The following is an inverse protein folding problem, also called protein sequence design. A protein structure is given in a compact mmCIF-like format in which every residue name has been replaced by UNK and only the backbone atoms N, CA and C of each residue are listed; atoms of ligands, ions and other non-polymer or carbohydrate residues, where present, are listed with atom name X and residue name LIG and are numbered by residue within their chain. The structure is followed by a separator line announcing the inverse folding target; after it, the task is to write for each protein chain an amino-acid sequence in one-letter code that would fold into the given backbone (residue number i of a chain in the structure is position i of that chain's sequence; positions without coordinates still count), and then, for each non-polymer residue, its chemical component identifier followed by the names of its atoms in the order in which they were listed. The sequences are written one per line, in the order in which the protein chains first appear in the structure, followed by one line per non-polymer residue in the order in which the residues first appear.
data_IF_741487634441
#
_entry.id   IF_741487634441
#
_cell.length_a   1.000
_cell.length_b   1.000
_cell.length_c   1.000
_cell.angle_alpha   90.00
_cell.angle_beta   90.00
_cell.angle_gamma   90.00
#
_symmetry.space_group_name_H-M   'P 1'
#
loop_
_entity.id
_entity.type
_entity.pdbx_description
1 polymer ?
#
# COMPACT_ATOMS: atom_id res chain seq x y z
N UNK A 1 -13.53 -5.66 -24.47
CA UNK A 1 -13.39 -5.37 -23.98
C UNK A 1 -13.64 -5.62 -22.70
N UNK A 2 -13.54 -5.96 -23.00
CA UNK A 2 -13.51 -6.21 -22.34
C UNK A 2 -13.06 -6.37 -21.70
N UNK A 3 -12.87 -6.56 -21.74
CA UNK A 3 -12.61 -6.69 -20.94
C UNK A 3 -12.46 -6.28 -19.40
N UNK A 4 -12.44 -4.97 -18.91
CA UNK A 4 -12.24 -5.24 -17.53
C UNK A 4 -12.72 -5.99 -16.86
N UNK A 5 -13.71 -6.56 -16.73
CA UNK A 5 -14.30 -7.18 -15.89
C UNK A 5 -12.82 -8.77 -15.49
N UNK A 6 -11.99 -8.88 -16.75
CA UNK A 6 -11.30 -9.90 -16.39
C UNK A 6 -10.37 -9.61 -15.01
N UNK A 7 -10.50 -8.63 -15.71
CA UNK A 7 -9.16 -7.92 -14.71
C UNK A 7 -9.79 -8.19 -13.26
N UNK A 8 -11.28 -7.80 -12.97
CA UNK A 8 -11.78 -8.10 -11.54
C UNK A 8 -11.17 -9.66 -11.03
N UNK A 9 -11.38 -10.38 -11.85
CA UNK A 9 -11.34 -11.56 -11.27
C UNK A 9 -9.21 -12.01 -11.10
N UNK A 10 -8.96 -11.11 -12.31
CA UNK A 10 -7.49 -11.31 -11.31
C UNK A 10 -7.24 -10.58 -9.91
N UNK A 11 -8.34 -9.63 -9.90
CA UNK A 11 -8.00 -9.20 -8.14
C UNK A 11 -7.62 -9.87 -7.50
N UNK A 12 -8.16 -11.01 -6.85
CA UNK A 12 -8.17 -12.26 -5.82
C UNK A 12 -6.70 -12.30 -5.76
N UNK A 13 -5.52 -12.34 -6.80
CA UNK A 13 -4.20 -13.11 -6.73
C UNK A 13 -2.95 -11.60 -7.06
N UNK A 14 -3.95 -10.53 -7.53
CA UNK A 14 -2.83 -9.42 -7.55
C UNK A 14 -3.04 -8.46 -6.26
N UNK A 15 -2.39 -7.35 -6.73
CA UNK A 15 -2.03 -6.50 -5.65
C UNK A 15 -3.26 -6.19 -5.13
N UNK A 16 -3.03 -5.70 -3.88
CA UNK A 16 -3.88 -4.86 -2.54
C UNK A 16 -3.47 -3.44 -3.02
N UNK A 17 -4.48 -2.18 -3.21
CA UNK A 17 -4.81 -1.26 -2.72
C UNK A 17 -5.27 -0.81 -2.10
N UNK A 18 -4.59 0.26 -1.14
CA UNK A 18 -4.76 1.40 -0.57
C UNK A 18 -4.68 2.77 -0.39
N UNK A 19 -4.91 3.48 0.60
CA UNK A 19 -5.24 4.92 0.86
C UNK A 19 -5.00 5.10 2.15
N UNK A 20 -4.07 6.01 2.68
CA UNK A 20 -3.44 6.15 4.00
C UNK A 20 -2.58 7.56 4.13
N UNK A 21 -2.51 7.96 4.82
CA UNK A 21 -1.46 9.15 5.61
C UNK A 21 -0.51 8.65 6.33
N UNK A 22 0.74 9.11 5.62
CA UNK A 22 1.78 8.67 6.34
C UNK A 22 2.24 9.35 7.80
N UNK A 23 2.35 8.39 8.62
CA UNK A 23 2.65 8.95 10.10
C UNK A 23 3.94 8.64 10.62
N UNK A 24 4.96 8.07 9.96
CA UNK A 24 6.50 7.76 10.19
C UNK A 24 6.96 7.40 8.41
N UNK A 25 8.09 7.45 8.46
CA UNK A 25 8.71 7.29 7.10
C UNK A 25 10.34 6.86 7.31
N UNK A 26 10.87 5.82 7.09
CA UNK A 26 12.29 5.36 7.75
C UNK A 26 12.92 5.03 6.53
N UNK A 27 13.65 5.73 5.43
CA UNK A 27 13.87 5.13 4.27
C UNK A 27 15.31 4.74 4.18
N UNK A 28 16.21 4.68 5.36
CA UNK A 28 17.44 4.17 5.72
C UNK A 28 16.88 2.40 5.91
N UNK A 29 16.18 2.44 6.77
CA UNK A 29 15.29 0.99 7.22
C UNK A 29 14.35 0.40 6.22
N UNK A 30 14.10 1.25 5.18
CA UNK A 30 12.91 0.87 4.17
C UNK A 30 11.89 0.15 5.00
N UNK A 31 11.57 1.29 5.87
CA UNK A 31 9.76 1.32 6.91
C UNK A 31 9.05 2.23 6.14
N UNK A 32 7.71 2.36 6.31
CA UNK A 32 6.58 3.29 6.24
C UNK A 32 5.72 3.01 6.77
N UNK A 33 4.82 3.84 8.00
CA UNK A 33 3.85 3.32 8.51
C UNK A 33 2.76 4.29 7.77
N UNK A 34 1.54 3.84 7.97
CA UNK A 34 0.99 4.17 7.24
C UNK A 34 -1.03 4.19 8.47
N UNK A 35 -1.29 5.45 8.72
CA UNK A 35 -2.96 5.44 9.28
C UNK A 35 -3.84 5.22 7.74
N UNK A 36 -3.77 4.02 7.50
CA UNK A 36 -4.40 3.50 6.19
C UNK A 36 -6.23 3.42 6.57
N UNK A 37 -7.09 3.99 5.36
CA UNK A 37 -8.07 3.33 5.11
C UNK A 37 -8.52 1.47 5.40
N UNK A 38 -9.90 1.94 5.73
CA UNK A 38 -10.26 0.32 5.28
C UNK A 38 -10.23 -0.40 4.02
N UNK A 39 -9.34 -1.63 4.39
CA UNK A 39 -9.16 -2.04 2.72
C UNK A 39 -10.18 -3.27 2.70
N UNK A 40 -11.17 -3.14 2.21
CA UNK A 40 -11.99 -4.69 2.07
C UNK A 40 -11.70 -5.62 1.07
N UNK A 41 -10.40 -5.72 1.08
CA UNK A 41 -10.02 -6.68 -0.33
C UNK A 41 -9.56 -7.75 1.09
N UNK A 42 -9.32 -7.25 1.62
CA UNK A 42 -8.34 -7.97 3.11
C UNK A 42 -8.94 -7.99 4.16
N UNK A 43 -10.49 -7.21 3.84
CA UNK A 43 -11.16 -6.84 5.54
C UNK A 43 -10.56 -6.40 6.52
N UNK A 44 -9.43 -5.89 6.06
CA UNK A 44 -8.44 -4.78 7.38
C UNK A 44 -9.71 -3.38 7.54
N UNK A 45 -9.77 -3.12 8.77
CA UNK A 45 -10.27 -1.96 9.23
C UNK A 45 -9.68 -1.14 8.92
N UNK A 46 -9.74 0.09 9.24
CA UNK A 46 -8.78 1.28 9.36
C UNK A 46 -8.45 1.03 10.64
N UNK A 47 -6.82 1.46 10.06
CA UNK A 47 -5.90 1.30 11.58
C UNK A 47 -4.96 2.15 11.33
N UNK A 48 -3.77 1.93 11.93
CA UNK A 48 -2.13 2.69 11.81
C UNK A 48 -1.40 1.28 12.06
N UNK A 49 -0.32 1.38 10.75
CA UNK A 49 0.37 -0.02 10.85
C UNK A 49 1.62 0.16 10.12
N UNK A 50 3.05 -0.38 10.14
CA UNK A 50 3.86 -0.48 9.78
C UNK A 50 4.49 -1.65 8.48
N UNK A 51 4.81 -0.98 7.39
CA UNK A 51 5.00 -1.49 6.41
C UNK A 51 6.50 -1.99 5.81
N UNK A 52 7.11 -2.53 5.38
CA UNK A 52 8.41 -3.03 4.61
C UNK A 52 7.95 -2.53 3.09
N UNK A 53 8.98 -1.72 2.64
CA UNK A 53 8.84 -1.24 1.28
C UNK A 53 9.80 -2.27 0.61
N UNK A 54 9.22 -3.00 -0.51
CA UNK A 54 9.96 -3.82 -1.30
C UNK A 54 11.41 -3.40 -2.02
N UNK A 55 11.31 -2.09 -2.14
CA UNK A 55 12.30 -1.14 -2.41
C UNK A 55 12.18 -0.30 -2.08
N UNK A 56 13.85 0.20 -1.42
CA UNK A 56 13.25 2.12 -0.36
C UNK A 56 13.65 2.61 -1.71
N UNK A 57 13.25 2.97 -2.52
CA UNK A 57 13.35 3.93 -3.87
C UNK A 57 11.92 4.48 -3.74
N UNK A 58 10.62 3.56 -3.27
CA UNK A 58 9.79 3.69 -3.20
C UNK A 58 9.41 4.79 -2.39
N UNK A 59 10.38 5.18 -1.08
CA UNK A 59 10.03 5.79 -0.07
C UNK A 59 10.72 7.17 -0.50
N UNK A 60 10.69 7.63 -1.32
CA UNK A 60 11.72 8.49 -2.07
C UNK A 60 10.53 9.78 -1.93
N UNK A 61 11.20 11.05 -1.69
CA UNK A 61 10.13 12.41 -1.33
C UNK A 61 8.83 12.12 -0.83
N UNK A 62 8.25 10.50 0.10
CA UNK A 62 7.20 10.51 1.08
C UNK A 62 7.58 11.04 2.03
N UNK A 63 6.57 12.31 3.07
CA UNK A 63 6.98 12.75 4.46
C UNK A 63 5.98 12.66 5.07
N UNK A 64 6.32 12.59 6.45
CA UNK A 64 4.91 12.48 7.01
C UNK A 64 4.17 13.35 7.05
N UNK A 65 2.95 13.16 7.15
CA UNK A 65 1.48 13.96 6.66
C UNK A 65 1.09 13.51 5.80
N UNK A 66 1.79 12.88 4.00
CA UNK A 66 1.30 13.31 3.17
C UNK A 66 0.82 12.20 2.66
N UNK A 67 -0.66 12.55 2.26
CA UNK A 67 -1.73 11.43 1.57
C UNK A 67 -1.15 10.46 0.76
N UNK A 68 -1.58 9.41 0.64
CA UNK A 68 -0.38 8.51 -0.30
C UNK A 68 -1.75 7.32 -1.06
N UNK A 69 -1.26 6.81 -2.07
CA UNK A 69 -2.41 5.71 -2.30
C UNK A 69 -0.97 4.77 -2.13
N UNK A 70 -1.28 3.11 -2.24
CA UNK A 70 0.08 2.57 -1.89
C UNK A 70 -0.69 1.06 -2.55
N UNK A 71 0.09 0.02 -2.77
CA UNK A 71 0.14 -1.02 -3.32
C UNK A 71 1.00 -1.95 -2.43
N UNK A 72 -0.12 -2.99 -1.64
CA UNK A 72 0.92 -4.32 -0.91
C UNK A 72 0.63 -5.36 -1.73
N UNK A 73 2.19 -6.23 -2.02
CA UNK A 73 2.97 -7.25 -2.94
C UNK A 73 1.51 -8.08 -2.80
N UNK A 74 0.94 -8.69 -2.13
CA UNK A 74 -0.12 -9.82 -1.99
C UNK A 74 -0.84 -10.15 -1.46
N UNK A 75 -1.98 -10.44 -1.67
CA UNK A 75 -2.95 -11.10 0.05
C UNK A 75 -2.04 -12.14 0.98
N UNK A 76 -1.16 -12.62 0.71
CA UNK A 76 0.23 -13.19 1.35
C UNK A 76 0.99 -12.66 1.96
N UNK A 77 1.36 -11.58 1.34
CA UNK A 77 2.51 -10.86 1.94
C UNK A 77 1.83 -9.36 2.27
N UNK A 78 1.04 -9.18 3.02
CA UNK A 78 0.04 -7.50 3.40
C UNK A 78 1.91 -6.74 4.21
N UNK A 79 2.50 -7.04 4.55
CA UNK A 79 2.98 -6.70 5.28
C UNK A 79 4.43 -6.04 4.27
N UNK A 80 4.63 -6.18 3.03
CA UNK A 80 5.32 -5.76 1.45
C UNK A 80 4.61 -4.34 0.68
N UNK A 81 4.90 -3.23 0.38
CA UNK A 81 4.29 -2.43 0.39
C UNK A 81 5.58 -2.29 -1.29
N UNK A 82 4.50 -2.13 -2.47
CA UNK A 82 5.55 -2.02 -3.73
C UNK A 82 5.44 -1.26 -4.28
N UNK A 83 4.47 -0.26 -4.41
CA UNK A 83 4.44 1.14 -4.37
C UNK A 83 3.69 2.08 -3.70
N UNK A 84 4.16 3.58 -3.20
CA UNK A 84 3.77 4.53 -2.80
C UNK A 84 3.61 5.77 -3.62
N UNK A 85 2.08 6.38 -4.01
CA UNK A 85 2.27 7.61 -4.43
C UNK A 85 1.28 8.34 -4.00
N UNK A 86 1.90 9.65 -3.91
CA UNK A 86 1.29 11.04 -3.56
C UNK A 86 -0.08 10.80 -4.02
N UNK A 87 -1.24 11.77 -3.22
CA UNK A 87 -2.44 12.01 -3.79
C UNK A 87 -2.56 13.56 -3.76
#
# INVERSE_FOLDING_TARGET
MNTGELATSAVAAGPISGTGVVTQVDAAAGTVTFNHEAIAAINWPAMTMQFHAEDSAILQGIVVGDHVAFQLKSPSETSVVIMVQKQ
#
